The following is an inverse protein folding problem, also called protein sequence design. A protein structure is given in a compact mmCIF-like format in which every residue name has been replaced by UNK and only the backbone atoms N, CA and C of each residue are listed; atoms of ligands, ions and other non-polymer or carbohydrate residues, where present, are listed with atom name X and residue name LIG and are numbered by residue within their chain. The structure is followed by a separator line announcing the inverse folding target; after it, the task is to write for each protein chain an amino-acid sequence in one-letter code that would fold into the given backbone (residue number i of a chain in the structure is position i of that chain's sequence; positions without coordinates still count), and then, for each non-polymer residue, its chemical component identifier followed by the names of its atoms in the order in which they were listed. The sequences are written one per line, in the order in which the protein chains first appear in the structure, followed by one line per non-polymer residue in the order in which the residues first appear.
data_IF_244979708082
#
_entry.id   IF_244979708082
#
_cell.length_a   1.000
_cell.length_b   1.000
_cell.length_c   1.000
_cell.angle_alpha   90.00
_cell.angle_beta   90.00
_cell.angle_gamma   90.00
#
_symmetry.space_group_name_H-M   'P 1'
#
loop_
_entity.id
_entity.type
_entity.pdbx_description
1 polymer ?
#
# COMPACT_ATOMS: atom_id res chain seq x y z
N UNK A 1 21.18 2.67 -66.56
CA UNK A 1 20.94 3.31 -65.20
C UNK A 1 22.70 3.40 -64.73
N UNK A 2 23.25 4.21 -64.59
CA UNK A 2 24.88 4.38 -64.16
C UNK A 2 24.61 3.66 -62.85
N UNK A 3 23.88 4.08 -61.18
CA UNK A 3 23.87 3.26 -60.40
C UNK A 3 22.65 2.63 -59.73
N UNK A 4 22.28 1.24 -59.94
CA UNK A 4 20.62 1.08 -59.66
C UNK A 4 20.49 0.89 -57.99
N UNK A 5 19.22 1.39 -57.49
CA UNK A 5 18.90 1.23 -55.96
C UNK A 5 19.18 -0.12 -55.77
N UNK A 6 20.65 -0.42 -54.29
CA UNK A 6 20.54 -1.49 -53.60
C UNK A 6 20.83 -0.83 -52.28
N UNK A 7 20.07 -1.39 -51.56
CA UNK A 7 20.80 -1.89 -49.99
C UNK A 7 22.26 -2.54 -49.93
N UNK A 8 23.10 -2.17 -49.49
CA UNK A 8 24.25 -3.36 -49.11
C UNK A 8 23.98 -4.12 -47.83
N UNK A 9 24.90 -5.21 -47.80
CA UNK A 9 24.86 -6.38 -46.82
C UNK A 9 24.90 -5.35 -45.36
N UNK A 10 26.01 -4.48 -45.34
CA UNK A 10 25.96 -4.05 -44.42
C UNK A 10 24.52 -2.94 -43.98
N UNK A 11 23.61 -2.64 -44.40
CA UNK A 11 22.70 -1.60 -44.40
C UNK A 11 21.56 -3.34 -43.41
N UNK A 12 21.49 -4.16 -44.38
CA UNK A 12 20.72 -5.31 -43.69
C UNK A 12 20.91 -5.59 -42.44
N UNK A 13 22.28 -6.09 -42.21
CA UNK A 13 22.98 -6.52 -41.11
C UNK A 13 22.56 -5.31 -40.17
N UNK A 14 22.76 -4.08 -40.11
CA UNK A 14 22.43 -3.06 -39.23
C UNK A 14 20.65 -2.64 -39.12
N UNK A 15 19.66 -2.84 -40.09
CA UNK A 15 18.47 -3.40 -39.85
C UNK A 15 18.28 -4.56 -38.87
N UNK A 16 18.76 -5.77 -38.97
CA UNK A 16 18.39 -6.79 -38.21
C UNK A 16 18.97 -6.47 -36.61
N UNK A 17 20.18 -6.22 -36.49
CA UNK A 17 21.05 -5.50 -34.89
C UNK A 17 19.90 -4.78 -34.87
N UNK A 18 19.14 -3.08 -35.37
CA UNK A 18 17.96 -2.48 -34.78
C UNK A 18 16.50 -3.10 -34.71
N UNK A 19 15.98 -4.67 -35.46
CA UNK A 19 15.27 -5.07 -34.99
C UNK A 19 15.27 -5.69 -34.26
N UNK A 20 16.51 -6.44 -33.94
CA UNK A 20 16.67 -7.36 -32.70
C UNK A 20 16.63 -6.68 -31.32
N UNK A 21 17.46 -5.23 -31.15
CA UNK A 21 17.10 -4.66 -30.09
C UNK A 21 15.81 -4.06 -29.76
N UNK A 22 15.15 -3.89 -30.75
CA UNK A 22 13.29 -3.33 -30.26
C UNK A 22 12.73 -4.82 -29.98
N UNK A 23 12.77 -5.61 -30.35
CA UNK A 23 12.16 -6.75 -30.33
C UNK A 23 12.66 -7.44 -28.79
N UNK A 24 13.93 -7.32 -28.21
CA UNK A 24 14.08 -7.58 -26.64
C UNK A 24 13.84 -5.98 -26.05
N UNK A 25 13.64 -4.94 -26.20
CA UNK A 25 12.74 -4.04 -25.40
C UNK A 25 11.50 -4.32 -25.38
N UNK A 26 10.54 -4.70 -26.65
CA UNK A 26 9.34 -4.88 -26.64
C UNK A 26 8.85 -6.43 -25.58
N UNK A 27 9.46 -7.02 -25.63
CA UNK A 27 9.47 -8.21 -24.73
C UNK A 27 10.05 -8.31 -23.37
N UNK A 28 10.74 -7.38 -23.24
CA UNK A 28 10.87 -6.86 -21.67
C UNK A 28 9.76 -5.75 -20.98
N UNK A 29 9.63 -5.03 -21.84
CA UNK A 29 8.57 -4.22 -21.42
C UNK A 29 7.28 -5.13 -21.26
N UNK A 30 6.83 -5.50 -22.19
CA UNK A 30 5.27 -6.03 -22.27
C UNK A 30 5.10 -7.74 -22.09
N UNK A 31 6.15 -8.65 -21.83
CA UNK A 31 6.03 -10.09 -21.73
C UNK A 31 6.58 -10.88 -22.88
N UNK A 32 5.94 -11.84 -23.09
CA UNK A 32 5.69 -12.31 -23.84
C UNK A 32 3.91 -13.05 -23.97
N UNK A 33 3.62 -12.38 -25.10
CA UNK A 33 2.18 -12.56 -25.42
C UNK A 33 1.88 -12.33 -27.07
N UNK A 34 0.66 -12.66 -27.10
CA UNK A 34 0.22 -12.69 -28.63
C UNK A 34 0.46 -11.12 -29.07
N UNK A 35 0.27 -9.84 -27.96
CA UNK A 35 0.00 -8.89 -28.42
C UNK A 35 1.18 -8.10 -28.83
N UNK A 36 2.26 -8.17 -27.70
CA UNK A 36 3.60 -8.29 -28.00
C UNK A 36 4.00 -8.81 -29.47
N UNK A 37 3.64 -10.17 -29.50
CA UNK A 37 3.92 -10.74 -31.02
C UNK A 37 3.63 -9.69 -32.11
N UNK A 38 1.96 -9.11 -32.01
CA UNK A 38 1.70 -8.33 -33.08
C UNK A 38 2.49 -7.11 -33.32
N UNK A 39 2.85 -6.45 -32.49
CA UNK A 39 3.36 -5.20 -31.87
C UNK A 39 4.83 -5.50 -32.10
N UNK A 40 5.61 -6.08 -32.26
CA UNK A 40 6.71 -7.09 -32.82
C UNK A 40 6.68 -6.81 -34.28
N UNK A 41 5.82 -7.72 -34.58
CA UNK A 41 5.93 -7.87 -36.13
C UNK A 41 5.76 -6.71 -36.86
N UNK A 42 4.90 -5.92 -36.34
CA UNK A 42 4.64 -4.47 -36.67
C UNK A 42 5.74 -3.25 -36.73
N UNK A 43 5.92 -3.64 -35.60
CA UNK A 43 7.49 -2.49 -35.34
C UNK A 43 8.86 -3.26 -36.37
N UNK A 44 8.89 -4.29 -36.66
CA UNK A 44 9.66 -4.82 -37.69
C UNK A 44 8.77 -4.31 -39.19
N UNK A 45 8.22 -4.50 -39.28
CA UNK A 45 7.51 -4.09 -40.51
C UNK A 45 8.09 -2.62 -41.04
N UNK A 46 7.86 -1.43 -40.01
CA UNK A 46 7.76 0.08 -39.64
C UNK A 46 9.76 -0.06 -39.68
N UNK A 47 10.52 -0.86 -38.66
CA UNK A 47 12.28 -0.35 -39.10
C UNK A 47 12.64 -0.97 -40.02
N UNK A 48 11.67 -1.83 -41.10
CA UNK A 48 12.35 -1.99 -42.55
C UNK A 48 11.54 -1.09 -43.90
N UNK A 49 10.56 -0.86 -43.81
CA UNK A 49 10.10 -0.24 -44.67
C UNK A 49 10.02 1.07 -44.62
N UNK A 50 9.75 1.73 -43.43
CA UNK A 50 10.35 3.06 -43.19
C UNK A 50 11.73 3.83 -44.08
N UNK A 51 12.84 3.37 -43.76
CA UNK A 51 13.87 3.60 -43.46
C UNK A 51 14.43 3.14 -45.63
N UNK A 52 13.58 2.31 -45.79
CA UNK A 52 13.69 2.16 -47.31
C UNK A 52 13.28 2.93 -48.21
N UNK A 53 11.70 3.32 -48.03
CA UNK A 53 11.24 4.45 -49.03
C UNK A 53 11.49 5.59 -48.56
N UNK A 54 12.61 6.22 -47.13
CA UNK A 54 13.14 7.63 -47.23
C UNK A 54 14.81 6.91 -47.78
N UNK A 55 15.55 6.22 -48.24
CA UNK A 55 16.76 5.86 -48.82
C UNK A 55 16.56 5.75 -50.28
N UNK A 56 15.21 5.50 -50.71
CA UNK A 56 14.95 5.47 -51.91
C UNK A 56 14.68 7.07 -52.65
N UNK A 57 13.87 7.77 -51.81
CA UNK A 57 13.65 9.43 -52.27
C UNK A 57 14.76 10.12 -52.36
N UNK A 58 15.74 9.52 -51.33
CA UNK A 58 17.16 10.77 -51.36
C UNK A 58 17.94 10.02 -51.98
N UNK A 59 17.97 8.88 -52.78
CA UNK A 59 18.44 8.74 -53.68
C UNK A 59 18.36 8.86 -55.52
N UNK A 60 16.97 9.73 -55.40
CA UNK A 60 16.17 9.98 -56.30
C UNK A 60 16.51 11.36 -56.09
N UNK A 61 16.21 12.39 -54.99
CA UNK A 61 16.89 13.39 -54.85
C UNK A 61 18.61 13.75 -55.05
N UNK A 62 18.81 13.21 -54.74
CA UNK A 62 20.97 13.22 -55.14
C UNK A 62 21.53 12.57 -56.22
N UNK A 63 20.41 12.63 -57.35
CA UNK A 63 20.56 12.44 -58.60
C UNK A 63 21.09 11.33 -59.16
N UNK A 64 20.55 10.57 -57.93
CA UNK A 64 21.13 8.32 -58.27
C UNK A 64 22.79 8.46 -57.68
N UNK A 65 23.15 9.37 -57.07
CA UNK A 65 24.61 9.08 -56.89
C UNK A 65 24.45 7.47 -55.84
N UNK A 66 26.13 6.67 -56.41
CA UNK A 66 26.27 6.11 -55.64
C UNK A 66 26.20 6.01 -53.61
N UNK A 67 25.78 5.40 -53.35
CA UNK A 67 25.55 5.42 -52.14
C UNK A 67 24.70 6.24 -51.24
N UNK A 68 24.26 7.20 -51.99
CA UNK A 68 22.82 8.10 -50.95
C UNK A 68 22.29 7.69 -50.53
N UNK A 69 21.57 6.24 -51.17
CA UNK A 69 20.89 5.98 -50.07
C UNK A 69 21.18 5.53 -49.23
N UNK A 70 22.10 4.32 -49.35
CA UNK A 70 22.70 3.72 -48.31
C UNK A 70 22.84 4.62 -46.99
N UNK A 71 23.62 5.62 -47.17
CA UNK A 71 23.25 6.28 -45.98
C UNK A 71 22.58 7.23 -45.30
N UNK A 72 21.27 7.63 -46.15
CA UNK A 72 19.85 7.64 -46.29
C UNK A 72 19.09 6.69 -44.95
N UNK A 73 19.47 5.57 -45.27
CA UNK A 73 18.98 4.03 -45.00
C UNK A 73 19.64 4.26 -43.09
N UNK A 74 21.12 4.59 -43.12
CA UNK A 74 21.63 4.22 -41.38
C UNK A 74 21.20 5.54 -40.84
N UNK A 75 21.04 6.46 -41.54
CA UNK A 75 20.65 8.10 -40.42
C UNK A 75 19.35 7.60 -40.14
N UNK A 76 18.16 7.28 -40.71
CA UNK A 76 16.90 7.25 -40.43
C UNK A 76 16.96 5.94 -39.24
N UNK A 77 17.54 5.03 -39.56
CA UNK A 77 18.06 3.79 -38.37
C UNK A 77 18.68 3.96 -37.12
N UNK A 78 19.00 4.73 -37.49
CA UNK A 78 20.03 5.33 -36.05
C UNK A 78 19.02 6.04 -35.23
N UNK A 79 18.32 7.04 -36.22
CA UNK A 79 17.43 7.88 -35.22
C UNK A 79 15.88 7.10 -34.73
N UNK A 80 15.61 6.31 -35.63
CA UNK A 80 14.86 5.31 -35.09
C UNK A 80 14.95 4.34 -34.03
N UNK A 81 16.26 3.99 -33.84
CA UNK A 81 17.17 3.63 -32.75
C UNK A 81 16.89 4.38 -31.61
N UNK A 82 17.72 5.63 -31.67
CA UNK A 82 17.43 6.66 -30.34
C UNK A 82 16.49 7.05 -30.05
N UNK A 83 15.71 7.21 -31.13
CA UNK A 83 13.81 7.14 -30.51
C UNK A 83 13.27 6.03 -29.27
N UNK A 84 13.40 4.66 -30.09
CA UNK A 84 12.96 3.52 -29.52
C UNK A 84 13.76 3.62 -27.99
N UNK A 85 15.46 4.18 -27.71
CA UNK A 85 15.91 3.87 -26.43
C UNK A 85 15.45 5.22 -26.24
N UNK A 86 15.02 6.05 -26.50
CA UNK A 86 14.64 7.43 -25.27
C UNK A 86 12.54 6.65 -24.88
N UNK A 87 11.98 6.31 -25.71
CA UNK A 87 11.10 5.88 -25.50
C UNK A 87 11.19 4.95 -24.32
N UNK A 88 11.77 3.27 -24.27
CA UNK A 88 11.99 2.53 -23.76
C UNK A 88 12.60 3.89 -22.14
N UNK A 89 13.29 4.30 -22.05
CA UNK A 89 14.01 5.15 -20.97
C UNK A 89 12.56 5.74 -20.11
N UNK A 90 11.73 6.67 -20.95
CA UNK A 90 10.43 7.19 -20.37
C UNK A 90 9.84 6.23 -20.13
N UNK A 91 9.08 5.11 -20.50
CA UNK A 91 8.78 4.04 -19.89
C UNK A 91 8.92 3.33 -18.68
N UNK A 92 10.36 3.15 -18.85
CA UNK A 92 10.84 2.84 -17.51
C UNK A 92 10.73 3.76 -16.40
N UNK A 93 11.08 4.62 -16.80
CA UNK A 93 10.82 5.85 -15.62
C UNK A 93 9.46 6.19 -15.27
N UNK A 94 8.33 6.14 -15.98
CA UNK A 94 6.48 5.91 -15.82
C UNK A 94 6.16 4.94 -14.75
N UNK A 95 7.25 3.64 -14.86
CA UNK A 95 6.94 2.43 -13.86
C UNK A 95 7.58 2.70 -12.65
N UNK A 96 8.91 3.19 -12.67
CA UNK A 96 9.46 3.45 -11.41
C UNK A 96 8.35 4.32 -10.36
N UNK A 97 8.38 5.63 -11.07
CA UNK A 97 7.70 6.82 -10.57
C UNK A 97 6.41 6.46 -9.50
N UNK A 98 5.19 5.64 -9.56
CA UNK A 98 4.21 4.73 -8.61
C UNK A 98 5.00 4.17 -7.80
N UNK A 99 6.41 3.36 -7.49
CA UNK A 99 6.76 3.12 -6.71
C UNK A 99 7.84 4.43 -5.71
N UNK A 100 8.22 5.01 -6.14
CA UNK A 100 8.77 6.02 -5.95
C UNK A 100 8.07 7.12 -4.62
N UNK A 101 6.68 7.41 -5.49
CA UNK A 101 5.22 7.80 -4.77
C UNK A 101 4.87 7.12 -3.33
N UNK A 102 4.91 5.67 -3.87
CA UNK A 102 4.72 4.85 -2.54
C UNK A 102 5.55 4.99 -1.32
N UNK A 103 6.87 4.77 -1.68
CA UNK A 103 7.70 5.13 -0.75
C UNK A 103 7.99 6.49 0.12
N UNK A 104 7.32 7.98 -0.83
CA UNK A 104 7.58 9.15 -0.19
C UNK A 104 6.38 9.21 0.52
N UNK A 105 4.85 8.80 -0.03
CA UNK A 105 3.76 8.29 1.03
C UNK A 105 4.24 8.19 2.08
N UNK A 106 4.58 6.76 2.43
CA UNK A 106 5.18 5.94 3.76
C UNK A 106 6.16 7.02 4.29
N UNK A 107 7.02 7.23 3.79
CA UNK A 107 8.01 8.76 4.64
C UNK A 107 7.64 9.75 5.33
N UNK A 108 6.21 10.51 4.01
CA UNK A 108 6.02 11.52 4.49
C UNK A 108 4.84 11.24 6.00
N UNK A 109 4.29 10.14 5.72
CA UNK A 109 3.10 9.69 6.89
C UNK A 109 3.68 9.15 8.25
N UNK A 110 4.68 8.90 8.50
CA UNK A 110 5.88 8.81 9.32
C UNK A 110 6.34 10.35 9.83
N UNK A 111 7.00 10.98 9.08
CA UNK A 111 7.31 12.29 9.38
C UNK A 111 6.50 13.00 10.13
N UNK A 112 5.29 13.18 9.10
CA UNK A 112 3.79 13.87 9.64
C UNK A 112 3.18 13.21 11.15
N UNK A 113 3.10 11.98 10.94
CA UNK A 113 2.38 11.19 12.66
C UNK A 113 3.53 11.64 13.72
N UNK A 114 5.26 11.55 13.59
CA UNK A 114 6.18 11.89 14.36
C UNK A 114 5.80 13.18 14.79
N UNK A 115 5.81 14.23 13.79
CA UNK A 115 5.72 15.34 13.83
C UNK A 115 4.50 16.02 14.91
N UNK A 116 3.03 15.33 14.63
CA UNK A 116 1.70 15.65 15.11
C UNK A 116 1.18 14.40 15.16
N UNK A 117 1.13 13.59 16.38
CA UNK A 117 0.62 12.91 16.61
C UNK A 117 -1.02 12.79 16.44
N UNK A 118 -1.37 13.65 17.06
CA UNK A 118 -2.62 14.00 17.46
C UNK A 118 -3.65 13.98 15.75
N UNK A 119 -3.09 14.39 14.95
CA UNK A 119 -2.82 14.76 13.49
C UNK A 119 -2.89 13.16 12.69
N UNK A 120 -2.59 11.71 13.32
CA UNK A 120 -2.46 10.40 12.84
C UNK A 120 -3.74 10.22 11.86
N UNK A 121 -5.38 9.75 12.29
CA UNK A 121 -6.11 10.21 11.35
C UNK A 121 -6.42 10.15 10.06
N UNK A 122 -5.86 12.14 10.20
CA UNK A 122 -5.79 12.47 8.82
C UNK A 122 -4.41 12.31 8.29
N UNK A 123 -3.39 11.73 9.21
CA UNK A 123 -2.03 12.03 8.18
C UNK A 123 -2.63 10.10 7.53
N UNK A 124 -3.05 9.39 8.07
CA UNK A 124 -3.39 7.97 7.71
C UNK A 124 -4.43 8.05 6.46
N UNK A 125 -5.36 8.98 6.56
CA UNK A 125 -6.23 9.22 5.23
C UNK A 125 -6.14 9.58 3.59
N UNK A 126 -4.54 10.94 4.21
CA UNK A 126 -3.97 11.26 3.19
C UNK A 126 -2.98 9.59 2.55
N UNK A 127 -2.10 9.04 3.48
CA UNK A 127 -1.57 7.82 3.09
C UNK A 127 -2.50 6.89 2.22
N UNK A 128 -3.48 6.50 2.67
CA UNK A 128 -4.45 5.73 2.13
C UNK A 128 -5.47 5.97 0.66
N UNK A 129 -4.76 7.28 0.98
CA UNK A 129 -5.51 7.43 -0.50
C UNK A 129 -4.10 7.47 -1.76
N UNK A 130 -2.57 8.17 -1.54
CA UNK A 130 -1.90 8.02 -1.92
C UNK A 130 -1.39 6.35 -2.63
N UNK A 131 -1.53 5.80 -1.51
CA UNK A 131 -1.16 3.85 -1.61
C UNK A 131 -2.31 3.67 -2.42
N UNK A 132 -3.49 3.68 -2.53
CA UNK A 132 -4.60 3.74 -3.69
C UNK A 132 -4.07 4.06 -4.95
N UNK A 133 -4.16 5.29 -5.32
CA UNK A 133 -3.21 6.10 -6.47
C UNK A 133 -2.29 5.11 -7.04
N UNK A 134 -1.24 5.25 -6.33
CA UNK A 134 -0.02 4.44 -6.84
C UNK A 134 -0.18 2.82 -7.32
N UNK A 135 -1.30 2.63 -6.31
CA UNK A 135 -1.20 0.80 -6.85
C UNK A 135 -2.25 1.01 -8.05
N UNK A 136 -3.58 2.02 -8.24
CA UNK A 136 -4.04 2.21 -9.39
C UNK A 136 -2.96 2.17 -10.44
N UNK A 137 -1.99 3.22 -10.44
CA UNK A 137 -0.95 3.16 -11.69
C UNK A 137 0.12 2.48 -11.89
N UNK A 138 -0.09 1.46 -11.15
CA UNK A 138 0.58 0.67 -10.58
C UNK A 138 0.10 -1.10 -11.80
N UNK A 139 -1.12 -0.82 -11.97
CA UNK A 139 -1.68 -1.58 -12.01
C UNK A 139 -1.98 -1.45 -13.67
N UNK A 140 -2.29 -0.06 -13.96
CA UNK A 140 -2.35 0.70 -15.59
C UNK A 140 -1.23 -0.16 -15.89
N UNK A 141 -0.13 0.47 -15.72
CA UNK A 141 1.44 0.34 -16.62
C UNK A 141 1.76 -0.99 -16.26
N UNK A 142 1.46 -2.08 -15.49
CA UNK A 142 2.01 -3.62 -15.58
C UNK A 142 1.24 -4.16 -16.54
N UNK A 143 1.57 -5.19 -16.68
CA UNK A 143 0.88 -6.28 -17.73
C UNK A 143 1.32 -7.87 -17.14
N UNK A 144 1.02 -8.95 -17.69
CA UNK A 144 0.80 -10.80 -17.25
C UNK A 144 0.65 -10.88 -16.10
N UNK A 145 1.57 -11.11 -15.32
CA UNK A 145 1.61 -11.78 -13.99
C UNK A 145 2.20 -10.94 -12.96
N UNK A 146 2.37 -9.45 -13.07
CA UNK A 146 3.15 -8.64 -12.37
C UNK A 146 1.64 -7.88 -12.12
N UNK A 147 0.87 -7.67 -13.33
CA UNK A 147 -0.73 -7.24 -13.04
C UNK A 147 -1.00 -7.61 -11.71
N UNK A 148 -1.35 -9.34 -12.17
CA UNK A 148 -1.96 -10.00 -11.15
C UNK A 148 -1.43 -9.54 -9.44
N UNK A 149 0.07 -9.48 -9.59
CA UNK A 149 0.39 -8.92 -8.08
C UNK A 149 0.05 -7.63 -7.80
N UNK A 150 0.17 -6.75 -8.52
CA UNK A 150 -0.84 -5.53 -8.07
C UNK A 150 -1.95 -5.17 -7.63
N UNK A 151 -2.89 -6.20 -9.13
CA UNK A 151 -4.16 -6.53 -8.42
C UNK A 151 -4.49 -6.71 -6.66
N UNK A 152 -3.56 -7.94 -6.72
CA UNK A 152 -3.32 -8.94 -5.04
C UNK A 152 -3.25 -7.93 -4.09
N UNK A 153 -2.19 -6.92 -4.28
CA UNK A 153 -1.70 -5.77 -3.41
C UNK A 153 -2.81 -5.00 -2.82
N UNK A 154 -3.45 -4.51 -4.75
CA UNK A 154 -4.75 -3.22 -4.23
C UNK A 154 -5.71 -4.72 -3.53
N UNK A 155 -6.03 -5.64 -3.27
CA UNK A 155 -7.70 -6.46 -2.47
C UNK A 155 -6.89 -6.43 -1.27
N UNK A 156 -5.44 -6.43 -0.71
CA UNK A 156 -4.75 -6.99 0.64
C UNK A 156 -4.85 -5.77 1.08
N UNK A 157 -4.43 -4.10 0.62
CA UNK A 157 -4.76 -2.52 0.79
C UNK A 157 -5.85 -2.47 1.29
N UNK A 158 -7.16 -2.49 0.38
CA UNK A 158 -8.79 -2.79 0.83
C UNK A 158 -8.74 -3.10 1.99
N UNK A 159 -8.47 -4.43 2.34
CA UNK A 159 -8.44 -5.12 3.43
C UNK A 159 -8.02 -4.56 4.57
N UNK A 160 -6.59 -4.25 4.58
CA UNK A 160 -5.93 -3.73 5.61
C UNK A 160 -6.81 -2.14 6.34
N UNK A 161 -6.55 -1.44 5.19
CA UNK A 161 -7.58 0.10 5.23
C UNK A 161 -8.86 -0.27 5.64
N UNK A 162 -9.73 -0.86 5.57
CA UNK A 162 -11.04 -1.41 5.79
C UNK A 162 -11.11 -2.07 7.11
N UNK A 163 -9.91 -2.77 7.36
CA UNK A 163 -10.17 -3.19 9.53
C UNK A 163 -9.44 -2.08 10.36
N UNK A 164 -8.62 -1.36 9.39
CA UNK A 164 -7.78 -0.11 10.28
C UNK A 164 -8.97 1.05 11.03
N UNK A 165 -9.75 1.53 9.13
CA UNK A 165 -10.88 2.48 9.64
C UNK A 165 -12.10 1.93 10.61
N UNK A 166 -12.18 1.02 10.59
CA UNK A 166 -13.29 0.04 11.81
C UNK A 166 -12.54 0.14 13.28
N UNK A 167 -11.50 -0.06 12.95
CA UNK A 167 -10.53 -0.11 14.43
C UNK A 167 -10.74 1.55 15.35
N UNK A 168 -10.31 2.15 14.20
CA UNK A 168 -10.08 3.99 14.17
C UNK A 168 -11.26 4.48 14.84
N UNK A 169 -12.72 4.09 14.20
CA UNK A 169 -13.87 4.31 14.40
C UNK A 169 -14.39 3.88 15.93
N UNK A 170 -13.96 2.79 15.96
CA UNK A 170 -14.77 1.96 17.34
C UNK A 170 -13.65 2.86 18.71
N UNK A 171 -12.43 3.32 18.42
CA UNK A 171 -11.83 3.26 18.92
C UNK A 171 -11.99 5.30 19.67
N UNK A 172 -12.39 6.04 18.68
CA UNK A 172 -13.15 7.04 18.65
C UNK A 172 -13.97 7.25 19.29
N UNK A 173 -14.89 6.58 19.29
CA UNK A 173 -16.00 6.35 20.22
C UNK A 173 -15.98 6.10 21.46
N UNK A 174 -14.91 5.32 21.77
CA UNK A 174 -14.74 4.90 23.14
C UNK A 174 -13.49 6.02 24.06
N UNK A 175 -12.71 6.49 23.08
CA UNK A 175 -12.18 7.87 23.51
C UNK A 175 -12.73 8.92 24.03
N UNK A 176 -14.07 8.87 23.57
CA UNK A 176 -15.22 10.44 23.76
C UNK A 176 -15.40 10.45 25.54
N UNK A 177 -15.11 11.71 26.33
CA UNK A 177 -15.21 11.69 27.63
C UNK A 177 -16.74 11.44 27.92
N UNK A 178 -17.77 10.95 27.42
CA UNK A 178 -19.10 10.45 27.93
C UNK A 178 -18.74 9.15 28.33
N UNK A 179 -17.83 7.95 28.03
CA UNK A 179 -17.52 6.70 28.35
C UNK A 179 -16.94 6.54 29.28
N UNK A 180 -16.86 7.90 30.47
CA UNK A 180 -16.68 7.68 32.26
C UNK A 180 -17.13 8.77 32.74
N UNK A 181 -18.30 9.43 31.83
CA UNK A 181 -18.93 10.47 32.85
C UNK A 181 -19.71 10.20 33.64
N UNK A 182 -19.44 10.39 35.10
CA UNK A 182 -20.12 9.46 36.20
C UNK A 182 -21.45 10.87 36.35
N UNK A 183 -21.33 11.54 35.88
CA UNK A 183 -22.67 12.65 36.13
C UNK A 183 -23.77 12.29 35.18
N UNK A 184 -23.59 11.44 34.52
CA UNK A 184 -24.49 10.54 33.74
C UNK A 184 -24.82 9.40 33.92
N UNK A 185 -23.88 8.85 34.43
CA UNK A 185 -23.46 7.13 34.69
C UNK A 185 -24.77 6.93 36.16
N UNK A 186 -25.68 7.63 35.75
CA UNK A 186 -26.91 7.18 37.47
C UNK A 186 -28.21 6.28 36.54
N UNK A 187 -28.37 6.89 34.84
CA UNK A 187 -29.44 5.74 34.38
C UNK A 187 -28.81 4.46 33.86
N UNK A 188 -30.15 3.97 33.77
CA UNK A 188 -29.96 2.46 33.04
C UNK A 188 -30.23 2.55 31.71
N UNK A 189 -30.19 3.20 31.25
CA UNK A 189 -30.16 3.67 29.59
C UNK A 189 -28.73 4.34 29.27
N UNK A 190 -27.95 4.93 30.01
CA UNK A 190 -26.71 5.14 29.90
C UNK A 190 -26.17 4.15 30.05
N UNK A 191 -26.04 3.10 31.31
CA UNK A 191 -24.84 2.41 31.45
C UNK A 191 -24.79 1.04 30.34
N UNK A 192 -25.85 0.49 29.27
CA UNK A 192 -26.06 -0.04 28.37
C UNK A 192 -25.77 0.61 27.21
N UNK A 193 -25.60 2.13 26.86
CA UNK A 193 -24.87 2.94 26.39
C UNK A 193 -23.64 2.85 26.03
N UNK A 194 -22.94 2.93 27.07
CA UNK A 194 -21.36 2.64 27.34
C UNK A 194 -20.95 1.73 27.08
N UNK A 195 -21.44 0.45 27.53
CA UNK A 195 -20.98 -0.97 27.30
C UNK A 195 -21.23 -1.13 25.90
N UNK A 196 -22.01 -0.91 25.12
CA UNK A 196 -22.26 -0.75 23.71
C UNK A 196 -21.06 -0.76 23.41
N UNK A 197 -20.88 0.47 23.52
CA UNK A 197 -19.70 1.13 22.98
C UNK A 197 -18.07 0.52 23.14
N UNK A 198 -18.18 -0.09 24.48
CA UNK A 198 -17.30 -0.43 24.84
C UNK A 198 -16.87 -2.03 24.13
N UNK A 199 -17.93 -2.76 24.58
CA UNK A 199 -17.62 -3.83 23.58
C UNK A 199 -18.24 -3.82 22.06
N UNK A 200 -17.50 -2.77 21.28
CA UNK A 200 -17.52 -2.34 20.15
C UNK A 200 -15.90 -2.44 19.66
N UNK A 201 -15.71 -1.69 20.69
CA UNK A 201 -14.10 -1.19 20.83
C UNK A 201 -13.50 -2.66 21.09
N UNK A 202 -14.00 -3.38 21.87
CA UNK A 202 -12.87 -4.89 22.39
C UNK A 202 -13.36 -5.81 21.05
N UNK A 203 -14.33 -5.55 20.56
CA UNK A 203 -14.38 -6.45 18.96
C UNK A 203 -13.42 -5.85 17.87
N UNK A 204 -14.01 -4.56 17.73
CA UNK A 204 -12.91 -4.36 16.53
C UNK A 204 -11.24 -4.73 16.41
N UNK A 205 -11.13 -4.65 18.08
CA UNK A 205 -9.81 -4.64 18.44
C UNK A 205 -9.09 -5.88 18.59
N UNK A 206 -10.16 -6.72 18.89
CA UNK A 206 -9.97 -8.48 18.16
C UNK A 206 -9.71 -8.53 16.88
N UNK A 207 -10.50 -8.26 16.15
CA UNK A 207 -10.77 -8.10 14.20
C UNK A 207 -9.24 -7.66 14.02
N UNK A 208 -9.40 -6.63 14.45
CA UNK A 208 -7.55 -5.66 13.88
C UNK A 208 -6.51 -6.92 14.15
N UNK A 209 -6.23 -7.55 15.34
CA UNK A 209 -5.18 -8.10 16.03
C UNK A 209 -5.71 -9.89 15.36
N UNK A 210 -6.70 -9.94 15.00
CA UNK A 210 -6.88 -11.04 13.87
C UNK A 210 -6.27 -10.90 12.55
N UNK A 211 -6.52 -9.87 12.06
CA UNK A 211 -6.40 -9.51 10.55
C UNK A 211 -4.57 -9.62 10.77
N UNK A 212 -3.94 -9.10 12.09
CA UNK A 212 -2.43 -8.70 11.54
C UNK A 212 -1.73 -10.42 11.66
N UNK A 213 -2.26 -10.91 12.79
CA UNK A 213 -2.11 -12.18 12.75
C UNK A 213 -1.80 -13.17 11.75
N UNK A 214 -2.94 -13.12 10.57
CA UNK A 214 -3.27 -13.64 9.69
C UNK A 214 -2.80 -12.97 8.19
N UNK A 215 -2.36 -12.07 8.44
CA UNK A 215 -2.33 -10.82 6.92
C UNK A 215 -1.15 -11.77 6.11
N UNK A 216 0.04 -12.83 6.55
CA UNK A 216 0.61 -13.28 5.71
C UNK A 216 0.41 -14.40 4.80
N UNK A 217 -0.94 -15.19 5.65
CA UNK A 217 -1.47 -16.25 5.12
C UNK A 217 -2.29 -15.85 3.98
N UNK A 218 -2.73 -14.94 4.54
CA UNK A 218 -4.21 -14.48 3.61
C UNK A 218 -3.51 -13.96 2.37
N UNK A 219 -2.64 -13.07 2.63
CA UNK A 219 -2.19 -12.60 1.20
C UNK A 219 -1.33 -13.91 0.72
N UNK A 220 -0.86 -14.87 1.06
CA UNK A 220 -0.39 -16.27 0.35
C UNK A 220 -1.73 -17.00 -0.57
N UNK A 221 -2.59 -16.85 0.15
CA UNK A 221 -4.06 -17.85 0.14
C UNK A 221 -4.19 -16.75 -1.67
N UNK A 222 -4.57 -15.52 -1.24
CA UNK A 222 -4.85 -14.30 -2.21
C UNK A 222 -3.68 -14.96 -3.66
N UNK A 223 -2.46 -14.88 -3.63
CA UNK A 223 -1.34 -15.16 -4.53
C UNK A 223 -1.27 -16.05 -5.25
N UNK A 224 -1.88 -17.87 -4.51
CA UNK A 224 -1.71 -18.98 -5.06
C UNK A 224 -1.63 -19.09 -6.14
N UNK A 225 -2.35 -18.74 -7.20
CA UNK A 225 -2.42 -18.67 -8.91
C UNK A 225 -1.23 -17.51 -9.48
N UNK A 226 -0.29 -16.92 -8.58
CA UNK A 226 0.55 -16.54 -9.32
C UNK A 226 2.14 -16.79 -8.83
N UNK A 227 2.43 -17.00 -10.59
CA UNK A 227 3.84 -17.64 -10.87
C UNK A 227 4.50 -17.09 -9.83
N UNK A 228 5.30 -18.04 -8.73
CA UNK A 228 6.18 -17.54 -7.97
C UNK A 228 7.55 -17.39 -8.14
N UNK A 229 8.04 -17.46 -9.47
CA UNK A 229 9.22 -17.50 -9.63
C UNK A 229 9.12 -15.88 -10.40
N UNK A 230 7.83 -15.19 -10.40
CA UNK A 230 8.05 -13.73 -11.11
C UNK A 230 8.50 -12.90 -9.62
N UNK A 231 9.16 -11.58 -10.31
CA UNK A 231 10.52 -10.56 -8.89
C UNK A 231 9.43 -10.21 -8.40
N UNK A 232 8.20 -9.60 -8.73
CA UNK A 232 7.76 -8.65 -8.46
C UNK A 232 6.65 -9.31 -7.35
N UNK A 233 6.46 -10.63 -7.27
CA UNK A 233 5.80 -11.97 -6.27
C UNK A 233 6.39 -11.95 -5.46
N UNK A 234 7.83 -12.20 -5.57
CA UNK A 234 9.45 -12.38 -4.89
C UNK A 234 8.89 -10.78 -3.95
N UNK A 235 9.66 -10.13 -4.50
CA UNK A 235 10.02 -9.21 -3.59
C UNK A 235 8.75 -8.48 -2.97
N UNK A 236 7.57 -8.61 -3.23
CA UNK A 236 6.18 -8.09 -1.94
C UNK A 236 6.20 -9.22 -1.04
N UNK A 237 6.11 -10.76 -1.66
CA UNK A 237 6.26 -11.50 -0.33
C UNK A 237 7.29 -11.35 0.96
N UNK A 238 8.58 -11.29 0.31
CA UNK A 238 9.59 -11.53 1.33
C UNK A 238 9.40 -9.68 1.91
N UNK A 239 8.94 -8.77 1.45
CA UNK A 239 9.10 -7.45 2.07
C UNK A 239 8.06 -7.45 2.95
N UNK A 240 7.10 -8.03 2.55
CA UNK A 240 5.68 -7.97 3.80
C UNK A 240 6.37 -9.13 5.21
N UNK A 241 6.71 -10.01 4.41
CA UNK A 241 6.94 -11.18 5.45
C UNK A 241 7.85 -10.79 6.71
N UNK A 242 9.22 -9.78 5.82
CA UNK A 242 9.93 -9.32 6.89
C UNK A 242 9.47 -7.65 7.74
N UNK A 243 8.82 -7.63 6.93
CA UNK A 243 8.20 -5.95 7.58
C UNK A 243 7.13 -7.07 9.11
N UNK A 244 6.24 -8.34 8.94
CA UNK A 244 5.56 -8.70 9.59
C UNK A 244 6.41 -9.36 10.90
N UNK A 245 7.73 -9.84 10.55
CA UNK A 245 8.51 -10.43 11.69
C UNK A 245 9.15 -9.48 12.98
N UNK A 246 8.99 -8.29 12.14
CA UNK A 246 9.64 -7.08 13.01
C UNK A 246 8.13 -6.45 13.68
N UNK A 247 7.45 -6.39 13.13
CA UNK A 247 5.70 -5.34 13.79
C UNK A 247 5.13 -6.37 14.64
N UNK A 248 4.80 -7.40 13.92
CA UNK A 248 3.61 -8.40 14.81
C UNK A 248 4.58 -8.36 16.24
N UNK A 249 5.22 -9.00 16.73
CA UNK A 249 6.06 -8.77 18.16
C UNK A 249 5.29 -7.75 18.86
N UNK A 250 5.53 -6.35 18.35
CA UNK A 250 5.36 -4.89 18.93
C UNK A 250 3.60 -4.81 19.46
N UNK A 251 2.83 -5.23 17.51
CA UNK A 251 1.68 -4.85 17.49
C UNK A 251 0.62 -5.63 18.47
N UNK A 252 0.61 -7.25 18.51
CA UNK A 252 -0.09 -8.14 19.02
C UNK A 252 0.27 -7.54 20.72
N UNK A 253 0.83 -7.60 21.31
CA UNK A 253 0.87 -6.89 22.50
C UNK A 253 -0.04 -5.95 22.41
N UNK A 254 0.17 -4.73 21.64
CA UNK A 254 -0.09 -3.51 21.50
C UNK A 254 -1.58 -3.27 21.61
N UNK A 255 -1.99 -4.59 20.64
CA UNK A 255 -3.82 -4.44 20.54
C UNK A 255 -4.42 -5.22 21.76
N UNK A 256 -3.31 -6.33 22.16
CA UNK A 256 -3.62 -6.93 23.33
C UNK A 256 -4.04 -5.71 24.59
N UNK A 257 -3.16 -5.29 25.17
CA UNK A 257 -3.09 -3.87 26.02
C UNK A 257 -4.46 -3.20 25.91
N UNK A 258 -4.53 -3.05 24.41
CA UNK A 258 -6.06 -1.73 24.18
C UNK A 258 -7.44 -3.11 24.00
N UNK A 259 -7.61 -4.18 24.26
CA UNK A 259 -8.70 -5.48 24.81
C UNK A 259 -8.74 -5.56 25.72
N UNK A 260 -7.49 -5.59 26.91
CA UNK A 260 -7.63 -5.65 28.58
C UNK A 260 -8.10 -4.17 29.10
N UNK A 261 -7.88 -3.13 28.42
CA UNK A 261 -7.98 -1.94 28.58
C UNK A 261 -9.68 -1.84 28.52
N UNK A 262 -9.82 -1.99 27.38
CA UNK A 262 -11.54 -1.87 27.01
C UNK A 262 -12.37 -2.65 28.37
N UNK A 263 -11.60 -4.21 28.37
CA UNK A 263 -12.55 -4.87 29.15
C UNK A 263 -12.42 -4.38 30.95
N UNK A 264 -10.98 -3.65 31.86
CA UNK A 264 -10.96 -3.18 32.75
C UNK A 264 -12.21 -2.05 32.98
N UNK A 265 -12.34 -1.53 32.06
CA UNK A 265 -13.49 0.01 31.74
C UNK A 265 -14.93 -0.49 31.74
N UNK A 266 -15.22 -1.71 30.80
CA UNK A 266 -16.60 -2.50 31.24
C UNK A 266 -16.97 -3.05 32.23
N UNK A 267 -15.59 -3.81 33.19
CA UNK A 267 -15.42 -4.24 34.78
C UNK A 267 -15.99 -2.94 35.37
N UNK A 268 -15.45 -1.82 35.00
CA UNK A 268 -15.84 -0.47 36.12
C UNK A 268 -17.12 0.00 35.57
N UNK A 269 -17.96 -0.05 34.79
CA UNK A 269 -19.32 -0.15 34.39
C UNK A 269 -20.32 -1.09 34.66
N UNK A 270 -20.09 -2.11 35.01
CA UNK A 270 -20.86 -3.13 35.63
C UNK A 270 -20.98 -2.87 37.08
N UNK A 271 -19.45 -2.77 37.66
CA UNK A 271 -19.72 -2.50 39.04
C UNK A 271 -20.45 -1.21 39.55
N UNK A 272 -20.29 -0.54 38.69
CA UNK A 272 -21.07 0.88 39.06
C UNK A 272 -22.42 0.65 39.05
N UNK A 273 -23.21 -0.20 37.46
CA UNK A 273 -24.51 -0.69 37.53
C UNK A 273 -24.78 -1.31 38.50
N UNK A 274 -24.29 -2.40 39.22
CA UNK A 274 -24.58 -3.59 39.97
C UNK A 274 -24.71 -2.78 41.46
N UNK A 275 -24.08 -1.73 41.81
CA UNK A 275 -23.82 -0.55 43.15
C UNK A 275 -24.83 0.46 43.18
N UNK A 276 -25.96 0.67 42.12
CA UNK A 276 -26.44 1.87 41.83
C UNK A 276 -26.99 2.04 43.15
N UNK A 277 -26.77 3.37 42.91
CA UNK A 277 -27.80 4.42 44.27
C UNK A 277 -26.56 4.21 45.79
N UNK A 278 -25.63 3.28 45.53
CA UNK A 278 -24.93 3.10 46.83
C UNK A 278 -23.11 3.68 46.27
N UNK A 279 -23.16 4.84 45.24
CA UNK A 279 -22.05 5.45 45.06
C UNK A 279 -22.98 6.75 44.61
N UNK A 280 -21.74 7.86 45.05
CA UNK A 280 -22.06 9.66 44.44
C UNK A 280 -21.17 9.67 43.86
N UNK A 281 -20.83 10.30 42.64
CA UNK A 281 -19.62 11.56 42.15
C UNK A 281 -20.43 12.98 42.59
N UNK A 282 -19.17 13.53 43.01
CA UNK A 282 -19.35 14.83 43.62
C UNK A 282 -18.61 15.74 42.45
N UNK A 283 -18.72 16.63 41.70
CA UNK A 283 -18.49 17.15 40.47
C UNK A 283 -17.37 18.44 41.00
N UNK A 284 -17.55 19.13 42.17
CA UNK A 284 -16.62 20.14 42.43
C UNK A 284 -15.40 19.33 42.88
N UNK A 285 -14.70 18.12 43.18
CA UNK A 285 -13.97 17.89 43.80
C UNK A 285 -13.86 16.15 42.77
N UNK A 286 -14.34 16.37 42.30
CA UNK A 286 -14.07 15.05 41.33
C UNK A 286 -13.81 13.73 41.39
N UNK A 287 -14.49 13.44 42.66
CA UNK A 287 -14.19 12.40 44.02
C UNK A 287 -15.61 11.14 43.45
N UNK A 288 -14.92 10.02 43.14
CA UNK A 288 -16.21 8.98 42.95
C UNK A 288 -16.06 8.31 45.13
N UNK A 289 -17.46 8.29 45.16
CA UNK A 289 -17.23 7.34 46.49
C UNK A 289 -18.66 6.53 46.91
N UNK A 290 -17.60 5.39 47.50
CA UNK A 290 -18.84 4.62 47.89
C UNK A 290 -19.20 4.29 49.00
N UNK A 291 -20.55 3.65 49.11
CA UNK A 291 -21.08 3.76 50.66
C UNK A 291 -20.45 1.99 51.42
N UNK A 292 -19.84 1.44 50.49
CA UNK A 292 -19.03 -0.15 50.68
C UNK A 292 -17.49 0.55 50.65
N UNK A 293 -16.58 -0.05 51.70
CA UNK A 293 -15.20 -0.04 51.27
C UNK A 293 -14.57 -1.19 50.49
N UNK A 294 -15.76 -2.47 50.75
CA UNK A 294 -15.52 -3.44 49.78
C UNK A 294 -15.29 -3.36 47.99
N UNK A 295 -16.50 -2.41 47.72
CA UNK A 295 -16.80 -1.70 46.72
C UNK A 295 -15.51 -1.04 46.50
N UNK A 296 -15.59 -0.07 47.26
CA UNK A 296 -14.57 0.69 46.72
C UNK A 296 -13.33 -0.01 46.54
N UNK A 297 -12.76 -1.17 47.12
CA UNK A 297 -11.19 -1.81 46.72
C UNK A 297 -11.22 -2.59 45.44
N UNK A 298 -12.52 -3.22 45.47
CA UNK A 298 -12.64 -3.58 43.94
C UNK A 298 -12.70 -2.75 42.92
N UNK A 299 -13.17 -2.03 43.12
CA UNK A 299 -13.17 -0.71 41.86
C UNK A 299 -11.73 0.39 42.01
N UNK A 300 -10.84 -0.02 42.71
CA UNK A 300 -9.40 0.84 42.83
C UNK A 300 -8.38 -0.54 42.64
N UNK A 301 -8.72 -2.18 42.29
CA UNK A 301 -8.32 -2.46 41.64
C UNK A 301 -8.51 -2.67 40.06
N UNK A 302 -9.70 -3.10 39.79
CA UNK A 302 -9.94 -2.85 38.46
C UNK A 302 -9.23 -1.58 37.83
N UNK A 303 -9.35 -0.39 38.36
CA UNK A 303 -9.12 0.87 37.70
C UNK A 303 -7.21 0.75 37.51
N UNK A 304 -6.60 0.18 38.43
CA UNK A 304 -5.00 0.57 38.67
C UNK A 304 -4.38 -0.76 37.37
N UNK A 305 -5.88 -1.96 37.90
CA UNK A 305 -5.44 -2.86 36.43
C UNK A 305 -5.66 -2.31 34.94
N UNK A 306 -6.42 -1.60 35.20
CA UNK A 306 -6.89 -0.16 33.41
C UNK A 306 -5.64 0.52 33.12
N UNK A 307 -5.07 0.94 33.95
CA UNK A 307 -3.94 2.40 34.36
C UNK A 307 -2.81 1.35 33.76
N UNK A 308 -2.47 0.30 34.32
CA UNK A 308 -1.30 -0.34 34.05
C UNK A 308 -1.90 -0.81 32.59
N UNK A 309 -2.70 -1.21 31.78
CA UNK A 309 -2.65 -1.51 30.57
C UNK A 309 -2.73 -0.79 29.67
N UNK A 310 -3.57 0.92 30.02
CA UNK A 310 -2.89 2.18 29.16
C UNK A 310 -1.81 2.27 29.29
N UNK A 311 -0.60 2.42 29.72
CA UNK A 311 0.58 2.41 30.29
C UNK A 311 1.39 1.50 29.53
N UNK A 312 0.88 0.49 29.07
CA UNK A 312 1.31 -0.91 28.04
C UNK A 312 1.24 -0.51 27.02
N UNK A 313 -0.17 0.25 26.29
CA UNK A 313 -0.44 0.79 25.05
C UNK A 313 0.31 1.85 24.43
N UNK A 314 0.45 2.78 25.90
CA UNK A 314 1.52 4.23 25.55
C UNK A 314 3.07 3.83 25.37
N UNK A 315 3.43 3.08 25.67
CA UNK A 315 5.28 2.42 25.68
C UNK A 315 4.67 1.97 24.57
N UNK A 316 4.06 1.14 23.90
CA UNK A 316 4.07 -0.09 22.63
C UNK A 316 3.79 1.16 21.90
N UNK A 317 2.47 1.59 21.82
CA UNK A 317 2.63 3.04 20.30
C UNK A 317 3.73 3.68 20.40
N UNK A 318 4.96 3.79 21.27
CA UNK A 318 6.03 4.88 21.00
C UNK A 318 7.05 3.49 19.88
N UNK A 319 7.11 2.81 20.47
CA UNK A 319 7.26 1.57 19.52
C UNK A 319 7.65 1.25 18.40
N UNK A 320 6.09 1.20 18.04
CA UNK A 320 5.21 0.88 16.82
C UNK A 320 5.93 2.11 16.22
N UNK A 321 6.05 3.80 16.28
CA UNK A 321 5.91 4.38 15.50
C UNK A 321 7.57 4.40 15.29
N UNK A 322 8.59 3.88 16.02
CA UNK A 322 10.09 3.68 15.74
C UNK A 322 10.17 2.48 14.09
N UNK A 323 9.31 1.33 14.48
CA UNK A 323 9.89 0.03 13.93
C UNK A 323 8.95 0.33 12.34
N UNK A 324 8.03 1.45 12.25
CA UNK A 324 6.98 2.08 10.87
C UNK A 324 8.34 1.81 9.78
#
# INVERSE_FOLDING_TARGET
MKHPFKLSKSNIIYASIVALITLLFNIRIYGFDAYVIGLSIGSLFGIIIIPTLIALLFWFVLGKKEKGGTTAFNIVLTLMLFGSISEFGQIAKEREKPIDDLKEAVSEYKEKTLANPDSTDTNYSELSTDIKKSIDDLIKTSVGEERKVFITLKKYFKKADSVNIAWNNAYNAFAEPRILDFTILNEKGEYKFQKKIIQEYINESKNFKSFVQNRVEYLKTQTKNIDRNNKSYKGFIKGLTNKDSIQKPIFIPYINGHIEYGQGINKIIELLENEQGKWSYENETETLTFENSETQITYEKILNDAISNEEIVNKLSDKLVEIM
#
